data_IF_336896861930
#
_entry.id   IF_336896861930
#
_cell.length_a   1.000
_cell.length_b   1.000
_cell.length_c   1.000
_cell.angle_alpha   90.00
_cell.angle_beta   90.00
_cell.angle_gamma   90.00
#
_symmetry.space_group_name_H-M   'P 1'
#
loop_
_entity.id
_entity.type
_entity.pdbx_description
1 polymer ?
#
# COMPACT_ATOMS: atom_id res chain seq x y z
N UNK A 1 -10.73 -66.88 -8.77
CA UNK A 1 -10.82 -65.81 -9.37
C UNK A 1 -10.77 -64.31 -8.90
N UNK A 2 -10.09 -63.55 -8.38
CA UNK A 2 -9.60 -62.14 -8.58
C UNK A 2 -10.89 -61.28 -8.37
N UNK A 3 -11.09 -60.36 -7.28
CA UNK A 3 -10.50 -58.81 -7.57
C UNK A 3 -11.66 -58.17 -7.02
N UNK A 4 -11.37 -57.04 -6.04
CA UNK A 4 -10.37 -56.40 -5.46
C UNK A 4 -11.41 -55.90 -3.97
N UNK A 5 -10.54 -55.73 -2.80
CA UNK A 5 -10.74 -54.41 -2.17
C UNK A 5 -10.45 -53.31 -2.76
N UNK A 6 -11.44 -52.15 -2.64
CA UNK A 6 -11.01 -51.12 -2.73
C UNK A 6 -11.53 -50.76 -1.76
N UNK A 7 -9.91 -50.68 -1.10
CA UNK A 7 -9.71 -49.24 0.10
C UNK A 7 -9.75 -47.58 -0.58
N UNK A 8 -10.55 -47.19 -0.20
CA UNK A 8 -10.34 -45.27 -0.37
C UNK A 8 -9.16 -45.25 0.27
N UNK A 9 -8.01 -45.24 -0.10
CA UNK A 9 -6.83 -44.47 0.14
C UNK A 9 -7.80 -42.92 -0.26
N UNK A 10 -8.17 -42.30 0.86
CA UNK A 10 -8.13 -40.71 0.84
C UNK A 10 -6.37 -40.84 0.79
N UNK A 11 -5.70 -40.37 -0.05
CA UNK A 11 -4.48 -39.44 -0.60
C UNK A 11 -4.82 -38.25 0.39
N UNK A 12 -4.77 -38.40 1.70
CA UNK A 12 -4.67 -37.35 2.58
C UNK A 12 -3.23 -36.42 1.96
N UNK A 13 -3.70 -35.32 0.92
CA UNK A 13 -2.39 -34.47 0.13
C UNK A 13 -1.68 -34.11 1.84
N UNK A 14 -0.47 -34.49 1.32
CA UNK A 14 0.83 -34.12 2.55
C UNK A 14 0.61 -32.77 2.81
N UNK A 15 0.57 -32.33 4.23
CA UNK A 15 0.82 -31.46 4.91
C UNK A 15 1.27 -29.83 3.47
N UNK A 16 0.38 -28.81 3.54
CA UNK A 16 0.70 -27.47 3.70
C UNK A 16 2.59 -26.84 4.71
N UNK A 17 3.08 -27.17 4.14
CA UNK A 17 4.37 -27.05 4.82
C UNK A 17 4.01 -25.42 4.68
N UNK A 18 4.24 -24.60 6.09
CA UNK A 18 3.90 -23.31 6.16
C UNK A 18 5.00 -22.77 5.25
N UNK A 19 4.77 -22.09 4.10
CA UNK A 19 5.95 -21.25 3.18
C UNK A 19 6.47 -20.40 3.97
N UNK A 20 7.95 -20.24 4.63
CA UNK A 20 8.23 -19.48 4.99
C UNK A 20 8.97 -18.42 4.55
N UNK A 21 8.58 -17.49 4.33
CA UNK A 21 9.67 -16.22 3.12
C UNK A 21 10.41 -15.21 4.02
N UNK A 22 11.83 -15.20 3.57
CA UNK A 22 12.14 -13.83 4.14
C UNK A 22 13.20 -12.92 2.93
N UNK A 23 13.37 -11.64 3.40
CA UNK A 23 13.76 -10.95 2.69
C UNK A 23 14.99 -10.56 3.25
N UNK A 24 16.15 -10.53 2.38
CA UNK A 24 17.32 -9.99 2.51
C UNK A 24 17.77 -8.66 2.97
N UNK A 25 18.44 -8.30 4.22
CA UNK A 25 18.78 -7.00 4.01
C UNK A 25 20.21 -6.37 3.91
N UNK A 26 20.74 -7.25 3.72
CA UNK A 26 22.21 -7.52 3.39
C UNK A 26 22.32 -8.13 1.56
N UNK A 27 23.41 -7.64 1.14
CA UNK A 27 24.27 -8.34 -0.22
C UNK A 27 25.04 -9.52 0.54
N UNK A 28 24.47 -10.73 -0.34
CA UNK A 28 25.32 -11.78 -0.05
C UNK A 28 26.06 -12.42 -1.51
N UNK A 29 27.23 -12.99 -1.02
CA UNK A 29 27.76 -13.46 -2.38
C UNK A 29 28.02 -14.84 -2.24
N UNK A 30 27.64 -16.19 -3.30
CA UNK A 30 27.80 -17.19 -3.41
C UNK A 30 29.03 -17.49 -4.59
N UNK A 31 29.35 -18.75 -4.11
CA UNK A 31 30.43 -19.30 -5.35
C UNK A 31 29.38 -20.07 -5.88
N UNK A 32 28.91 -20.45 -6.96
CA UNK A 32 28.37 -21.52 -8.20
C UNK A 32 29.38 -22.67 -8.05
N UNK A 33 28.93 -23.84 -7.38
CA UNK A 33 29.70 -24.73 -7.23
C UNK A 33 30.13 -25.66 -8.87
N UNK A 34 28.90 -25.34 -9.40
CA UNK A 34 29.60 -26.06 -10.85
C UNK A 34 30.56 -24.86 -11.80
N UNK A 35 30.20 -23.80 -11.19
CA UNK A 35 31.26 -22.95 -12.45
C UNK A 35 32.03 -22.19 -12.12
N UNK A 36 31.64 -22.33 -10.60
CA UNK A 36 33.17 -21.85 -9.74
C UNK A 36 33.11 -20.26 -10.35
N UNK A 37 32.17 -19.62 -10.53
CA UNK A 37 31.50 -18.44 -10.98
C UNK A 37 31.11 -18.07 -9.35
N UNK A 38 31.23 -16.55 -9.00
CA UNK A 38 30.63 -15.79 -7.61
C UNK A 38 29.35 -15.13 -8.77
N UNK A 39 28.31 -15.70 -7.47
CA UNK A 39 27.25 -14.92 -7.99
C UNK A 39 26.50 -14.05 -6.89
N UNK A 40 26.34 -12.78 -7.27
CA UNK A 40 25.95 -11.67 -6.25
C UNK A 40 24.65 -11.98 -6.06
N UNK A 41 23.67 -11.73 -5.12
CA UNK A 41 22.60 -11.92 -4.35
C UNK A 41 22.10 -10.48 -3.48
N UNK A 42 21.31 -9.20 -4.45
CA UNK A 42 21.43 -7.95 -3.95
C UNK A 42 20.68 -8.17 -2.81
N UNK A 43 20.87 -6.96 -1.92
CA UNK A 43 19.61 -6.63 -0.72
C UNK A 43 18.54 -6.55 -1.54
N UNK A 44 16.98 -6.63 -0.59
CA UNK A 44 15.88 -6.91 -1.26
C UNK A 44 15.45 -7.73 -1.98
N UNK A 45 16.42 -9.25 -2.41
CA UNK A 45 15.79 -10.31 -2.61
C UNK A 45 15.37 -11.27 -1.77
N UNK A 46 14.03 -11.59 -2.50
CA UNK A 46 13.19 -12.64 -1.51
C UNK A 46 13.71 -14.25 -1.63
N UNK A 47 14.22 -14.88 -0.62
CA UNK A 47 14.31 -16.33 -0.25
C UNK A 47 12.90 -17.13 0.34
N UNK A 48 12.81 -18.14 -0.12
CA UNK A 48 11.97 -19.12 0.82
C UNK A 48 12.86 -20.28 1.70
N UNK A 49 12.54 -20.53 3.20
CA UNK A 49 13.01 -21.14 3.72
C UNK A 49 13.12 -22.28 2.97
N UNK A 50 14.46 -22.63 3.46
CA UNK A 50 14.30 -24.76 2.98
C UNK A 50 14.94 -25.25 4.93
N UNK A 51 13.82 -26.41 5.20
CA UNK A 51 14.41 -26.97 6.43
C UNK A 51 15.15 -28.15 5.88
N UNK A 52 16.22 -28.64 6.19
CA UNK A 52 17.52 -29.87 6.12
C UNK A 52 17.10 -30.73 5.84
N UNK A 53 15.87 -31.35 5.74
CA UNK A 53 15.55 -32.77 5.25
C UNK A 53 16.28 -33.52 4.22
N UNK A 54 17.09 -32.65 2.91
CA UNK A 54 17.21 -33.43 1.56
C UNK A 54 18.69 -32.92 1.68
N UNK A 55 19.72 -32.67 2.70
CA UNK A 55 21.21 -33.02 1.91
C UNK A 55 21.21 -34.59 3.03
N UNK A 56 21.11 -35.20 1.69
CA UNK A 56 21.26 -36.73 2.17
C UNK A 56 23.05 -36.73 1.99
N UNK A 57 24.00 -37.17 2.83
CA UNK A 57 25.60 -37.92 3.21
C UNK A 57 26.08 -36.52 2.97
N UNK A 58 26.47 -35.72 4.04
CA UNK A 58 28.21 -35.13 3.71
C UNK A 58 27.72 -35.45 5.46
N UNK A 59 28.57 -36.79 5.97
CA UNK A 59 29.32 -36.29 7.12
C UNK A 59 30.08 -35.20 7.40
N UNK A 60 30.40 -33.87 7.52
CA UNK A 60 31.17 -32.87 7.96
C UNK A 60 30.83 -32.45 9.51
N UNK A 61 30.80 -32.66 10.33
CA UNK A 61 30.85 -32.08 11.41
C UNK A 61 30.47 -31.24 11.87
N UNK A 62 29.46 -30.69 11.65
CA UNK A 62 29.24 -28.74 12.67
C UNK A 62 30.79 -28.62 12.68
N UNK A 63 31.19 -27.50 12.15
CA UNK A 63 32.37 -27.09 12.92
C UNK A 63 32.06 -25.98 14.05
N UNK A 64 32.40 -26.31 15.53
CA UNK A 64 31.73 -25.96 16.86
C UNK A 64 32.08 -24.44 16.54
N UNK A 65 30.19 -23.59 16.49
CA UNK A 65 30.38 -22.14 16.96
C UNK A 65 29.08 -21.54 16.22
N UNK A 66 28.87 -22.26 14.56
CA UNK A 66 27.41 -22.08 13.91
C UNK A 66 26.22 -22.36 14.34
N UNK A 67 25.18 -21.66 15.13
CA UNK A 67 23.86 -21.96 15.30
C UNK A 67 22.82 -22.06 14.98
N UNK A 68 23.15 -20.41 14.41
CA UNK A 68 21.83 -19.26 13.74
C UNK A 68 22.04 -19.12 12.39
N UNK A 69 22.58 -19.66 11.38
CA UNK A 69 22.41 -19.77 9.71
C UNK A 69 21.12 -20.42 9.23
N UNK A 70 20.49 -19.97 8.75
CA UNK A 70 19.10 -20.68 7.82
C UNK A 70 19.72 -20.57 6.28
N UNK A 71 19.01 -21.77 5.64
CA UNK A 71 18.97 -21.69 4.38
C UNK A 71 18.16 -21.68 3.80
N UNK A 72 18.15 -20.39 2.89
CA UNK A 72 17.03 -19.52 1.89
C UNK A 72 17.48 -20.02 0.68
N UNK A 73 16.28 -20.67 -0.44
CA UNK A 73 16.61 -20.60 -1.77
C UNK A 73 16.07 -19.03 -2.28
N UNK A 74 16.40 -18.42 -3.01
CA UNK A 74 16.13 -17.23 -3.74
C UNK A 74 15.21 -17.20 -4.67
N UNK A 75 13.94 -16.72 -4.57
CA UNK A 75 13.31 -17.09 -5.83
C UNK A 75 13.35 -16.36 -6.89
N UNK A 76 13.85 -15.19 -7.02
CA UNK A 76 14.30 -14.78 -8.49
C UNK A 76 15.50 -15.82 -9.40
N UNK A 77 16.10 -16.28 -8.30
CA UNK A 77 17.15 -17.17 -8.48
C UNK A 77 17.31 -18.57 -8.00
N UNK A 78 16.30 -19.69 -8.49
CA UNK A 78 15.82 -20.65 -7.78
C UNK A 78 16.97 -21.75 -7.65
N UNK A 79 18.05 -21.42 -8.38
CA UNK A 79 19.27 -22.31 -8.30
C UNK A 79 20.26 -21.76 -7.15
N UNK A 80 20.47 -20.69 -6.69
CA UNK A 80 20.92 -19.78 -5.70
C UNK A 80 20.29 -20.25 -4.11
N UNK A 81 21.14 -21.13 -3.33
CA UNK A 81 21.11 -21.49 -1.71
C UNK A 81 21.97 -20.49 -0.95
N UNK A 82 21.40 -19.81 -0.23
CA UNK A 82 22.56 -18.96 0.70
C UNK A 82 22.04 -19.40 1.92
N UNK A 83 22.97 -19.88 3.01
CA UNK A 83 23.10 -19.60 4.48
C UNK A 83 23.24 -18.48 4.81
N UNK A 84 22.32 -17.54 5.57
CA UNK A 84 21.93 -16.15 6.36
C UNK A 84 22.31 -16.40 7.19
N UNK A 85 22.47 -15.65 8.20
CA UNK A 85 22.29 -14.96 9.60
C UNK A 85 21.27 -14.45 9.82
N UNK A 86 20.26 -14.76 11.12
CA UNK A 86 19.04 -14.49 11.46
C UNK A 86 19.16 -13.06 11.17
N UNK A 87 20.16 -12.03 11.88
CA UNK A 87 19.75 -11.01 11.74
C UNK A 87 19.90 -10.08 10.24
N UNK A 88 20.55 -10.87 9.12
CA UNK A 88 20.50 -10.23 8.11
C UNK A 88 19.12 -10.75 6.89
N UNK A 89 18.22 -10.64 7.57
CA UNK A 89 17.00 -11.69 7.06
C UNK A 89 16.07 -10.77 7.89
N UNK A 90 14.89 -10.34 7.22
CA UNK A 90 13.49 -10.12 7.70
C UNK A 90 12.22 -11.34 7.68
N UNK A 91 12.01 -11.84 8.52
CA UNK A 91 10.58 -12.21 8.06
C UNK A 91 9.33 -11.48 6.98
N UNK A 92 9.17 -12.37 6.18
CA UNK A 92 7.71 -11.62 5.70
C UNK A 92 6.57 -12.78 5.31
N UNK A 93 5.46 -12.52 5.84
CA UNK A 93 4.26 -13.15 4.90
C UNK A 93 4.17 -13.54 4.01
N UNK A 94 3.22 -14.41 3.59
CA UNK A 94 3.17 -14.85 2.00
C UNK A 94 2.06 -13.96 1.57
N UNK A 95 1.38 -13.17 1.96
CA UNK A 95 0.97 -12.19 1.10
C UNK A 95 1.35 -10.45 1.03
N UNK A 96 2.24 -10.54 1.74
CA UNK A 96 3.50 -9.19 1.66
C UNK A 96 4.38 -10.33 0.82
N UNK A 97 4.91 -10.91 0.85
CA UNK A 97 5.96 -11.89 -0.86
C UNK A 97 5.42 -11.31 -1.66
N UNK A 98 3.41 -11.64 -1.76
CA UNK A 98 2.95 -11.74 -3.58
C UNK A 98 3.01 -9.80 -3.80
N UNK A 99 3.17 -9.28 -2.86
CA UNK A 99 3.26 -7.69 -3.17
C UNK A 99 4.66 -7.43 -3.53
N UNK A 100 5.74 -7.78 -2.69
CA UNK A 100 6.69 -7.23 -2.77
C UNK A 100 7.58 -8.09 -3.79
N UNK A 101 7.22 -9.46 -4.34
CA UNK A 101 7.70 -9.75 -5.69
C UNK A 101 7.62 -9.39 -6.78
N UNK A 102 6.52 -9.08 -6.93
CA UNK A 102 5.99 -7.60 -8.36
C UNK A 102 6.79 -6.68 -8.58
N UNK A 103 8.03 -6.60 -7.42
CA UNK A 103 8.44 -5.35 -7.46
C UNK A 103 9.79 -5.59 -8.10
N UNK A 104 10.37 -5.42 -9.06
CA UNK A 104 11.56 -5.57 -9.93
C UNK A 104 12.72 -4.95 -9.27
N UNK A 105 13.35 -3.64 -8.78
CA UNK A 105 13.42 -3.05 -7.98
C UNK A 105 13.88 -3.33 -6.53
N UNK A 106 14.95 -3.98 -6.03
CA UNK A 106 15.07 -4.06 -5.10
C UNK A 106 15.32 -3.18 -3.76
N UNK A 107 15.37 -1.92 -4.13
CA UNK A 107 15.68 -0.78 -3.23
C UNK A 107 14.59 0.09 -3.15
N UNK A 108 13.44 -0.47 -3.84
CA UNK A 108 12.03 0.44 -4.01
C UNK A 108 11.22 -0.55 -3.09
N UNK A 109 11.54 -2.08 -2.97
CA UNK A 109 10.71 -3.05 -2.40
C UNK A 109 11.23 -2.76 -1.09
N UNK A 110 12.52 -2.52 -0.69
CA UNK A 110 12.83 -2.66 0.89
C UNK A 110 12.31 -1.57 1.36
N UNK A 111 12.19 -0.09 0.58
CA UNK A 111 11.58 1.35 1.29
C UNK A 111 10.19 1.13 1.31
N UNK A 112 9.14 0.14 0.29
CA UNK A 112 8.01 -0.57 0.58
C UNK A 112 7.67 -1.39 2.21
N UNK A 113 9.22 -2.43 2.44
CA UNK A 113 8.69 -3.02 3.51
C UNK A 113 9.12 -2.05 4.55
N UNK A 114 9.67 -1.21 4.84
CA UNK A 114 9.87 -0.56 5.91
C UNK A 114 8.36 0.43 6.20
N UNK A 115 7.64 0.26 5.08
CA UNK A 115 6.14 1.23 5.18
C UNK A 115 5.02 0.15 5.89
N UNK A 116 4.79 0.04 6.75
CA UNK A 116 3.98 -1.08 7.14
C UNK A 116 2.41 -1.16 6.79
N UNK A 117 2.10 0.25 6.94
CA UNK A 117 0.98 0.90 6.57
C UNK A 117 0.81 0.73 4.98
N UNK A 118 2.01 1.28 4.29
CA UNK A 118 1.68 1.58 2.73
C UNK A 118 1.28 -0.60 2.20
N UNK A 119 1.91 -1.24 2.80
CA UNK A 119 2.00 -2.58 2.47
C UNK A 119 0.75 -3.18 2.83
N UNK A 120 0.20 -3.03 4.11
CA UNK A 120 -1.06 -3.09 4.95
C UNK A 120 -2.03 -2.97 3.94
N UNK A 121 -2.03 -1.22 3.68
CA UNK A 121 -3.50 -0.87 2.27
C UNK A 121 -3.44 -1.77 0.87
N UNK A 122 -1.74 -2.07 0.88
CA UNK A 122 -2.14 -2.33 -0.29
C UNK A 122 -2.79 -3.84 -0.44
N UNK A 123 -2.54 -4.38 0.66
CA UNK A 123 -3.46 -5.75 0.52
C UNK A 123 -4.89 -5.68 0.46
N UNK A 124 -5.33 -4.30 0.51
CA UNK A 124 -6.78 -3.78 0.61
C UNK A 124 -7.03 -3.02 -0.94
N UNK A 125 -6.18 -3.05 -1.32
CA UNK A 125 -6.39 -2.87 -3.39
C UNK A 125 -7.06 -3.52 -4.07
N UNK A 126 -8.10 -3.36 -4.74
CA UNK A 126 -8.85 -4.90 -4.94
C UNK A 126 -9.44 -3.73 -6.30
N UNK A 127 -10.05 -5.16 -7.14
CA UNK A 127 -10.87 -4.35 -8.54
C UNK A 127 -11.69 -3.25 -7.92
N UNK A 128 -11.75 -1.81 -8.92
CA UNK A 128 -12.38 -1.09 -8.44
C UNK A 128 -12.08 0.18 -7.53
N UNK A 129 -10.64 0.16 -6.63
CA UNK A 129 -10.56 1.02 -6.03
C UNK A 129 -9.48 2.13 -6.77
N UNK A 130 -9.99 3.19 -6.22
CA UNK A 130 -9.35 4.73 -6.95
C UNK A 130 -8.04 4.47 -6.66
N UNK A 131 -6.97 4.99 -7.61
CA UNK A 131 -5.27 4.91 -6.85
C UNK A 131 -4.91 5.94 -7.88
N UNK A 132 -3.57 6.59 -7.67
CA UNK A 132 -2.69 7.58 -8.73
C UNK A 132 -1.35 6.22 -9.19
N UNK A 133 -1.00 6.42 -9.92
CA UNK A 133 -0.46 5.52 -10.72
C UNK A 133 1.22 6.72 -11.03
N UNK A 134 1.99 6.10 -10.37
CA UNK A 134 3.84 6.86 -11.12
C UNK A 134 4.20 6.12 -12.10
N UNK A 135 4.12 6.64 -13.24
CA UNK A 135 4.54 5.99 -15.13
C UNK A 135 6.05 6.08 -14.95
N UNK A 136 6.25 7.33 -14.52
CA UNK A 136 7.93 7.58 -14.65
C UNK A 136 8.34 8.03 -13.06
N UNK A 137 9.62 8.13 -12.84
CA UNK A 137 9.96 8.45 -11.36
C UNK A 137 10.40 10.41 -11.90
N UNK A 138 9.86 10.81 -10.55
CA UNK A 138 10.18 11.95 -9.89
C UNK A 138 9.03 13.12 -11.33
N UNK A 139 7.97 12.27 -12.20
CA UNK A 139 6.57 12.92 -12.52
C UNK A 139 5.38 12.61 -12.17
N UNK A 140 4.78 13.45 -12.37
CA UNK A 140 3.40 13.52 -11.40
C UNK A 140 2.61 12.08 -11.66
N UNK A 141 1.42 11.61 -10.38
CA UNK A 141 0.62 10.98 -10.81
C UNK A 141 -0.43 11.15 -11.65
N UNK A 142 -0.73 9.95 -12.12
CA UNK A 142 -2.13 10.01 -13.05
C UNK A 142 -2.83 9.43 -12.12
N UNK A 143 -4.28 9.52 -11.90
CA UNK A 143 -5.67 9.30 -11.40
C UNK A 143 -5.91 7.96 -12.47
N UNK A 144 -6.28 7.07 -11.53
CA UNK A 144 -6.43 5.38 -12.27
C UNK A 144 -7.57 4.95 -11.23
N UNK A 145 -8.49 3.55 -11.58
CA UNK A 145 -9.06 2.78 -11.30
C UNK A 145 -8.55 1.46 -11.62
N UNK A 146 -8.04 0.77 -10.67
CA UNK A 146 -8.19 -0.75 -10.30
C UNK A 146 -8.94 -1.60 -10.92
N UNK A 147 -8.42 -2.56 -12.40
CA UNK A 147 -8.89 -3.21 -12.98
C UNK A 147 -8.76 -4.58 -13.14
N UNK A 148 -7.94 -4.58 -12.72
CA UNK A 148 -7.07 -6.31 -12.91
C UNK A 148 -5.89 -6.35 -11.43
N UNK A 149 -6.42 -7.36 -10.77
CA UNK A 149 -5.37 -7.93 -9.67
C UNK A 149 -5.04 -9.19 -9.50
N UNK A 150 -3.72 -9.60 -10.09
CA UNK A 150 -3.07 -11.27 -10.01
C UNK A 150 -1.79 -11.17 -10.65
N UNK A 151 -1.34 -12.12 -10.73
CA UNK A 151 -0.37 -12.57 -11.60
C UNK A 151 0.15 -12.45 -12.71
N UNK A 152 0.94 -11.30 -13.65
CA UNK A 152 1.43 -12.08 -14.48
C UNK A 152 1.97 -13.01 -15.26
N UNK A 153 3.26 -13.22 -14.43
CA UNK A 153 4.25 -14.42 -14.77
C UNK A 153 3.96 -15.47 -13.49
N UNK A 154 3.89 -16.93 -14.46
CA UNK A 154 3.09 -17.84 -13.32
C UNK A 154 4.64 -17.98 -13.25
N UNK A 155 4.73 -18.52 -11.21
CA UNK A 155 5.87 -18.87 -10.63
C UNK A 155 5.51 -20.35 -10.00
N UNK A 156 6.71 -21.29 -9.48
CA UNK A 156 6.52 -22.59 -9.44
C UNK A 156 5.81 -22.42 -8.21
N UNK A 157 6.50 -21.66 -7.06
CA UNK A 157 6.23 -21.39 -5.77
C UNK A 157 5.09 -20.20 -5.72
N UNK A 158 6.00 -18.93 -5.33
CA UNK A 158 4.73 -17.88 -5.19
C UNK A 158 5.09 -16.72 -5.95
N UNK A 159 3.78 -16.06 -6.14
CA UNK A 159 4.01 -15.43 -7.62
C UNK A 159 3.35 -13.86 -7.25
N UNK A 160 4.12 -13.34 -8.22
CA UNK A 160 3.84 -11.68 -8.00
C UNK A 160 2.82 -11.10 -8.25
N UNK A 161 2.14 -10.15 -7.56
CA UNK A 161 0.43 -9.69 -7.95
C UNK A 161 1.27 -7.97 -8.68
N UNK A 162 0.56 -8.35 -9.69
CA UNK A 162 0.45 -6.63 -10.28
C UNK A 162 -0.55 -6.31 -10.10
N UNK A 163 -1.39 -4.89 -10.51
CA UNK A 163 -2.01 -4.31 -10.74
C UNK A 163 -2.77 -3.84 -11.93
N UNK A 164 -3.36 -4.55 -12.70
CA UNK A 164 -4.25 -3.25 -13.91
C UNK A 164 -4.65 -2.44 -13.29
N UNK A 165 -4.37 -1.41 -14.11
CA UNK A 165 -5.29 0.30 -13.80
C UNK A 165 -5.66 1.05 -14.85
N UNK A 166 -6.73 1.54 -14.86
CA UNK A 166 -7.11 2.51 -16.08
C UNK A 166 -7.05 3.68 -15.49
N UNK A 167 -6.33 4.40 -16.60
CA UNK A 167 -5.58 5.58 -16.09
C UNK A 167 -6.91 6.90 -16.48
N UNK A 168 -6.99 8.04 -15.84
CA UNK A 168 -8.32 8.51 -15.75
C UNK A 168 -7.72 9.81 -16.31
N UNK A 169 -8.80 10.96 -16.77
CA UNK A 169 -8.58 12.14 -17.00
C UNK A 169 -7.38 12.44 -17.85
N UNK A 170 -6.11 13.57 -16.98
CA UNK A 170 -5.46 13.79 -17.35
C UNK A 170 -3.92 12.65 -18.32
N UNK A 171 -4.31 10.99 -17.18
CA UNK A 171 -3.51 10.51 -17.57
C UNK A 171 -4.11 9.47 -18.74
N UNK A 172 -5.22 9.84 -19.09
CA UNK A 172 -5.51 9.07 -20.52
C UNK A 172 -5.21 9.11 -21.47
N UNK A 173 -4.55 7.90 -22.71
CA UNK A 173 -3.53 7.85 -23.84
C UNK A 173 -2.11 7.91 -23.16
N UNK A 174 -1.94 7.94 -21.83
CA UNK A 174 -0.36 7.91 -21.80
C UNK A 174 -0.17 6.26 -20.66
N UNK A 175 -1.15 5.53 -20.96
CA UNK A 175 -0.59 3.74 -20.72
C UNK A 175 0.17 3.34 -21.76
N UNK A 176 -0.35 2.07 -21.57
CA UNK A 176 1.14 1.25 -22.56
C UNK A 176 0.60 0.16 -23.04
N UNK A 177 -1.35 -0.02 -22.78
CA UNK A 177 -2.12 -1.48 -23.00
C UNK A 177 -3.57 -0.76 -23.47
N UNK A 178 -4.37 -1.93 -23.40
CA UNK A 178 -5.70 -1.64 -23.79
C UNK A 178 -6.62 -3.11 -22.68
N UNK A 179 -5.36 -3.17 -21.86
CA UNK A 179 -5.70 -4.63 -21.41
C UNK A 179 -5.27 -6.05 -20.97
N UNK A 180 -4.24 -6.14 -22.56
CA UNK A 180 -3.85 -7.30 -22.80
C UNK A 180 -2.74 -7.68 -22.07
N UNK A 181 -2.12 -8.51 -21.94
CA UNK A 181 -0.71 -9.19 -21.60
C UNK A 181 -0.76 -10.22 -22.29
N UNK A 182 0.55 -10.45 -22.94
CA UNK A 182 0.83 -11.64 -23.44
C UNK A 182 -0.36 -12.37 -24.39
N UNK A 183 -1.25 -11.84 -25.01
CA UNK A 183 -2.12 -12.27 -25.76
C UNK A 183 -3.33 -11.98 -25.03
N UNK A 184 -3.31 -11.88 -23.63
CA UNK A 184 -4.42 -12.60 -23.10
C UNK A 184 -5.07 -11.45 -22.39
N UNK A 185 -6.15 -11.04 -22.75
CA UNK A 185 -7.05 -9.95 -22.29
C UNK A 185 -7.31 -10.33 -20.85
N UNK A 186 -6.67 -9.07 -19.88
CA UNK A 186 -7.15 -9.19 -18.19
C UNK A 186 -7.86 -8.45 -17.95
N UNK A 187 -8.19 -7.65 -18.72
CA UNK A 187 -9.46 -6.20 -17.98
C UNK A 187 -9.15 -5.50 -19.73
N UNK A 188 -10.76 -4.88 -19.99
CA UNK A 188 -10.76 -3.85 -21.21
C UNK A 188 -10.49 -2.24 -20.36
N UNK A 189 -10.19 -1.50 -21.31
CA UNK A 189 -10.10 0.18 -21.17
C UNK A 189 -10.16 0.36 -22.58
N UNK A 190 -9.56 1.85 -22.96
CA UNK A 190 -10.03 2.58 -23.94
C UNK A 190 -8.21 1.93 -24.42
N UNK A 191 -8.10 2.96 -25.89
CA UNK A 191 -6.81 2.73 -26.50
C UNK A 191 -5.89 3.63 -25.35
N UNK A 192 -4.62 2.60 -25.17
CA UNK A 192 -3.90 3.41 -24.81
C UNK A 192 -3.78 3.87 -23.22
N UNK A 193 -4.80 3.53 -22.51
CA UNK A 193 -5.56 3.68 -21.02
C UNK A 193 -4.41 2.70 -20.24
N UNK A 194 -4.60 1.66 -20.83
CA UNK A 194 -4.39 0.43 -19.37
C UNK A 194 -2.76 0.73 -19.10
N UNK A 195 -2.28 0.28 -17.98
CA UNK A 195 -0.71 -0.09 -17.63
C UNK A 195 -1.30 -1.06 -16.59
N UNK A 196 0.24 -2.10 -16.32
CA UNK A 196 0.46 -3.15 -15.38
C UNK A 196 1.55 -2.47 -14.64
N UNK A 197 1.23 -2.15 -13.35
CA UNK A 197 2.02 -1.99 -12.31
C UNK A 197 2.35 -3.20 -10.79
N UNK A 198 3.29 -2.53 -10.00
CA UNK A 198 3.31 -3.55 -8.89
C UNK A 198 3.14 -2.42 -7.87
N UNK A 199 3.21 -2.63 -6.20
CA UNK A 199 2.29 -1.90 -5.44
C UNK A 199 3.14 -0.43 -5.10
N UNK A 200 4.32 -0.37 -5.28
CA UNK A 200 5.44 1.02 -5.19
C UNK A 200 5.15 1.97 -5.78
N UNK A 201 4.24 1.48 -7.17
CA UNK A 201 4.02 2.53 -8.19
C UNK A 201 2.63 3.28 -7.58
N UNK A 202 1.87 2.69 -7.13
CA UNK A 202 0.71 3.00 -6.68
C UNK A 202 0.41 3.69 -5.51
N UNK A 203 -0.05 4.89 -5.54
CA UNK A 203 -0.55 5.79 -4.61
C UNK A 203 -2.10 5.37 -4.10
N UNK A 204 -2.53 4.87 -2.90
CA UNK A 204 -4.15 4.27 -2.33
C UNK A 204 -4.77 6.08 -1.68
N UNK A 205 -5.91 6.16 -2.75
CA UNK A 205 -6.51 7.48 -2.59
C UNK A 205 -7.68 6.45 -1.21
N UNK A 206 -7.43 7.38 -0.11
CA UNK A 206 -8.65 6.55 0.96
C UNK A 206 -9.49 7.91 0.10
N UNK A 207 -11.24 7.24 0.26
CA UNK A 207 -12.32 7.73 0.03
C UNK A 207 -12.74 9.09 0.73
N UNK A 208 -12.05 9.16 2.18
CA UNK A 208 -11.98 9.94 2.98
C UNK A 208 -11.53 11.49 2.63
N UNK A 209 -10.51 11.20 1.55
CA UNK A 209 -9.16 12.55 1.38
C UNK A 209 -9.83 12.95 -0.23
N UNK A 210 -10.71 12.65 -0.89
CA UNK A 210 -11.49 13.35 -1.42
C UNK A 210 -12.43 15.08 -1.43
N UNK A 211 -11.47 15.82 -0.79
CA UNK A 211 -12.59 16.93 -0.69
C UNK A 211 -11.69 18.41 -0.14
N UNK A 212 -10.26 17.99 -0.31
CA UNK A 212 -9.22 19.23 0.17
C UNK A 212 -8.13 19.26 -0.75
N UNK A 213 -7.77 19.88 -1.90
CA UNK A 213 -6.82 20.31 -1.94
C UNK A 213 -6.07 21.51 -1.30
N UNK A 214 -4.88 20.62 -0.73
CA UNK A 214 -4.10 21.56 0.55
C UNK A 214 -3.14 22.35 -0.39
N UNK A 215 -3.72 23.79 -0.33
CA UNK A 215 -3.29 24.85 -0.96
C UNK A 215 -3.02 25.62 0.48
N UNK A 216 -2.08 25.06 1.26
CA UNK A 216 -1.70 25.95 2.82
C UNK A 216 -0.02 25.64 2.90
N UNK A 217 0.13 26.62 3.02
CA UNK A 217 1.99 26.64 3.74
C UNK A 217 2.49 25.78 4.77
N UNK A 218 3.88 25.11 4.54
CA UNK A 218 4.50 24.36 5.95
C UNK A 218 4.36 24.96 6.94
N UNK A 219 4.58 24.55 8.39
CA UNK A 219 4.54 25.17 9.70
C UNK A 219 5.55 26.02 9.19
N UNK A 220 5.73 27.26 9.40
CA UNK A 220 6.49 28.49 9.58
C UNK A 220 6.10 28.83 10.62
N UNK A 221 6.81 29.07 12.22
CA UNK A 221 6.64 29.81 12.94
C UNK A 221 5.97 30.60 13.22
N UNK A 222 4.34 30.16 13.94
CA UNK A 222 3.22 31.10 14.29
C UNK A 222 2.98 30.27 15.50
N UNK A 223 3.19 31.23 17.06
CA UNK A 223 2.94 30.49 18.00
C UNK A 223 1.20 30.56 18.21
N UNK A 224 0.43 29.51 19.22
CA UNK A 224 -0.45 29.25 19.47
C UNK A 224 -1.31 30.67 19.86
N UNK A 225 -2.21 30.89 19.15
CA UNK A 225 -3.04 31.90 19.36
C UNK A 225 -4.31 31.15 19.56
N UNK A 226 -4.45 31.24 21.00
CA UNK A 226 -5.44 31.30 22.09
C UNK A 226 -6.82 31.88 21.26
N UNK A 227 -7.91 31.02 20.52
CA UNK A 227 -9.24 31.59 20.01
C UNK A 227 -10.15 30.85 21.15
N UNK A 228 -10.70 32.04 21.36
CA UNK A 228 -12.15 31.90 22.23
C UNK A 228 -13.47 30.86 21.82
N UNK A 229 -13.52 29.63 22.79
CA UNK A 229 -14.59 29.09 22.65
C UNK A 229 -15.22 29.39 21.48
N UNK A 230 -16.06 29.21 20.44
CA UNK A 230 -17.44 28.97 19.49
C UNK A 230 -18.51 28.67 20.50
N UNK A 231 -19.19 29.45 20.68
CA UNK A 231 -20.60 29.62 21.16
C UNK A 231 -21.82 29.89 19.71
N UNK A 232 -22.86 28.92 20.91
CA UNK A 232 -23.94 28.92 19.37
C UNK A 232 -24.28 30.89 19.71
N UNK A 233 -24.84 30.95 18.23
CA UNK A 233 -25.29 32.36 18.17
C UNK A 233 -23.82 33.46 17.48
N UNK A 234 -22.93 32.88 17.89
CA UNK A 234 -21.62 33.32 17.31
C UNK A 234 -21.69 33.70 15.72
N UNK A 235 -21.44 34.60 15.13
CA UNK A 235 -21.23 34.90 13.78
C UNK A 235 -19.58 34.85 13.51
N UNK A 236 -19.98 33.45 12.50
CA UNK A 236 -18.71 33.51 11.39
C UNK A 236 -18.75 33.55 10.19
N UNK A 237 -17.59 33.47 9.65
CA UNK A 237 -17.28 33.90 8.46
C UNK A 237 -16.52 32.56 7.34
N UNK A 238 -16.96 31.91 6.41
CA UNK A 238 -16.76 30.44 6.30
C UNK A 238 -16.20 31.05 4.91
N UNK A 239 -15.30 30.54 4.27
CA UNK A 239 -14.02 30.78 2.94
C UNK A 239 -14.97 29.70 2.11
N UNK A 240 -15.75 29.56 1.15
CA UNK A 240 -15.77 28.46 0.28
C UNK A 240 -15.65 29.06 -1.06
N UNK A 241 -15.03 28.12 -1.55
CA UNK A 241 -14.18 28.24 -3.07
C UNK A 241 -13.81 29.27 -2.77
N UNK A 242 -13.79 30.39 -4.05
CA UNK A 242 -13.45 31.88 -3.74
C UNK A 242 -13.86 32.84 -3.12
N UNK A 243 -14.95 32.47 -2.26
CA UNK A 243 -15.91 33.22 -1.80
C UNK A 243 -15.99 33.32 -0.26
N UNK A 244 -16.16 34.46 0.13
CA UNK A 244 -16.53 34.60 1.71
C UNK A 244 -18.24 34.57 1.98
N UNK A 245 -18.64 33.75 3.22
CA UNK A 245 -19.59 34.01 3.07
C UNK A 245 -20.30 33.73 4.45
N UNK A 246 -21.19 35.16 4.84
CA UNK A 246 -21.09 35.00 6.73
C UNK A 246 -22.25 34.12 7.16
N UNK A 247 -22.35 33.52 8.14
CA UNK A 247 -23.16 32.62 8.64
C UNK A 247 -23.41 32.53 10.16
N UNK A 248 -24.23 31.96 10.67
CA UNK A 248 -24.75 32.10 12.36
C UNK A 248 -24.07 30.54 12.78
N UNK A 249 -23.46 29.89 14.16
CA UNK A 249 -23.55 29.10 14.83
C UNK A 249 -25.04 28.68 14.99
N UNK A 250 -25.69 27.73 14.63
CA UNK A 250 -26.72 27.34 15.08
C UNK A 250 -26.14 25.69 16.15
N UNK A 251 -25.73 25.05 15.80
CA UNK A 251 -24.83 24.04 16.92
C UNK A 251 -23.76 23.50 16.99
N UNK A 252 -23.24 23.24 17.90
CA UNK A 252 -21.73 22.90 18.73
C UNK A 252 -21.91 21.81 19.62
N UNK A 253 -21.10 20.85 18.97
CA UNK A 253 -21.71 19.15 19.62
C UNK A 253 -20.54 18.17 19.26
N UNK A 254 -21.03 17.14 19.89
CA UNK A 254 -20.79 15.93 19.10
C UNK A 254 -22.25 15.13 18.80
N UNK A 255 -22.30 14.48 17.37
CA UNK A 255 -23.71 13.67 17.20
C UNK A 255 -23.33 12.75 17.80
N UNK A 256 -24.90 12.07 17.60
CA UNK A 256 -25.20 10.81 18.45
C UNK A 256 -24.45 9.89 17.32
N UNK A 257 -23.56 9.14 17.87
CA UNK A 257 -23.43 7.58 16.89
C UNK A 257 -21.93 8.10 16.07
N UNK A 258 -21.86 9.68 16.33
CA UNK A 258 -20.52 9.84 15.61
C UNK A 258 -20.11 10.50 16.31
N UNK A 259 -19.61 9.90 17.64
CA UNK A 259 -18.42 10.54 18.89
C UNK A 259 -17.11 10.69 18.58
N UNK A 260 -16.68 9.82 18.44
CA UNK A 260 -15.44 8.95 17.90
C UNK A 260 -15.31 10.35 16.83
N UNK A 261 -15.73 10.77 15.75
CA UNK A 261 -15.41 11.95 14.68
C UNK A 261 -15.16 13.18 15.32
N UNK A 262 -15.16 13.47 16.88
CA UNK A 262 -14.92 15.04 17.04
C UNK A 262 -16.36 15.79 17.28
N UNK A 263 -15.60 16.96 17.56
CA UNK A 263 -16.87 18.17 18.11
C UNK A 263 -17.37 18.38 16.27
N UNK A 264 -18.77 18.78 16.59
CA UNK A 264 -19.21 19.58 15.25
C UNK A 264 -19.87 20.87 15.32
N UNK A 265 -19.82 21.83 14.22
CA UNK A 265 -20.19 23.26 14.60
C UNK A 265 -21.54 22.88 13.07
N UNK A 266 -22.60 23.25 13.30
CA UNK A 266 -23.63 23.99 12.37
C UNK A 266 -23.75 25.27 12.16
N UNK A 267 -23.05 25.70 10.97
CA UNK A 267 -23.61 27.25 10.64
C UNK A 267 -25.20 27.66 9.64
N UNK A 268 -25.77 28.70 10.08
CA UNK A 268 -26.55 28.95 9.20
C UNK A 268 -26.21 29.94 8.16
N UNK A 269 -26.62 29.75 7.08
CA UNK A 269 -25.90 30.80 6.13
C UNK A 269 -26.83 31.77 5.71
N UNK A 270 -26.71 33.06 5.77
CA UNK A 270 -27.20 34.17 5.48
C UNK A 270 -28.03 34.25 4.11
N UNK A 271 -27.10 33.43 3.36
CA UNK A 271 -27.10 33.61 1.61
C UNK A 271 -28.23 32.39 2.17
N UNK A 272 -29.83 32.88 0.86
CA UNK A 272 -30.46 32.10 1.37
C UNK A 272 -30.68 30.52 0.10
N UNK A 273 -29.40 29.90 0.33
CA UNK A 273 -29.33 28.33 -0.22
C UNK A 273 -29.03 27.69 1.10
N UNK A 274 -30.31 26.85 1.05
CA UNK A 274 -30.40 26.18 2.38
C UNK A 274 -29.65 24.63 2.17
N UNK A 275 -28.22 25.18 2.76
CA UNK A 275 -27.27 23.83 3.19
C UNK A 275 -27.02 24.04 4.13
N UNK A 276 -27.48 23.26 5.43
CA UNK A 276 -26.89 23.09 6.46
C UNK A 276 -25.38 22.31 6.96
N UNK A 277 -24.26 22.90 6.81
CA UNK A 277 -23.04 22.60 6.64
C UNK A 277 -22.68 22.01 8.10
N UNK A 278 -21.89 20.98 8.22
CA UNK A 278 -22.16 20.79 9.66
C UNK A 278 -20.51 20.20 9.54
N UNK A 279 -19.36 20.83 10.37
CA UNK A 279 -18.38 20.89 10.11
C UNK A 279 -17.65 20.61 11.31
N UNK A 280 -16.37 19.27 11.14
CA UNK A 280 -15.62 19.24 11.96
C UNK A 280 -15.08 19.84 12.91
N UNK A 281 -15.16 19.48 14.16
CA UNK A 281 -13.51 20.82 14.78
C UNK A 281 -12.43 20.74 14.81
N UNK A 282 -11.66 19.48 14.21
CA UNK A 282 -10.95 19.15 13.79
C UNK A 282 -9.93 19.58 12.46
N UNK A 283 -11.18 20.05 11.60
CA UNK A 283 -10.78 20.82 10.20
C UNK A 283 -11.15 22.54 10.69
N UNK A 284 -11.65 22.70 11.68
CA UNK A 284 -12.25 24.39 12.07
C UNK A 284 -11.12 25.55 12.50
N UNK A 285 -10.10 25.05 13.10
CA UNK A 285 -8.98 25.70 13.91
C UNK A 285 -8.42 26.80 12.76
N UNK A 286 -8.40 26.93 11.40
CA UNK A 286 -7.70 27.53 10.82
C UNK A 286 -9.14 28.56 9.52
N UNK A 287 -10.13 28.55 9.76
CA UNK A 287 -10.76 29.57 8.91
C UNK A 287 -11.97 30.40 9.91
N UNK A 288 -11.88 30.19 11.34
CA UNK A 288 -13.61 30.53 12.23
C UNK A 288 -12.60 31.97 12.67
N UNK A 289 -12.63 33.09 11.77
CA UNK A 289 -12.79 34.52 12.40
C UNK A 289 -13.99 34.83 13.58
N UNK A 290 -13.54 35.03 14.75
CA UNK A 290 -14.62 35.85 15.92
C UNK A 290 -14.87 36.87 15.05
N UNK A 291 -15.84 37.78 14.52
CA UNK A 291 -15.97 39.19 14.33
C UNK A 291 -16.87 39.26 16.23
N UNK A 292 -15.71 39.94 16.76
CA UNK A 292 -16.00 40.31 17.97
C UNK A 292 -17.08 41.88 18.08
N UNK A 293 -18.39 41.26 18.88
CA UNK A 293 -18.99 42.55 19.03
C UNK A 293 -18.59 43.81 19.49
N UNK A 294 -18.24 44.08 18.74
CA UNK A 294 -18.01 46.23 18.86
C UNK A 294 -17.93 47.10 17.21
N UNK A 295 -19.49 47.37 17.18
CA UNK A 295 -19.73 48.43 16.39
C UNK A 295 -20.94 49.31 17.07
N UNK A 296 -21.08 50.05 17.99
CA UNK A 296 -21.96 50.90 18.41
C UNK A 296 -21.29 52.03 18.79
N UNK A 297 -21.91 53.59 17.35
CA UNK A 297 -21.34 54.77 17.12
C UNK A 297 -20.09 55.07 16.68
#
# INVERSE_FOLDING_TARGET
MSSGLWGQEKVTSPYWEERIFYLLIQEYSVTDKQTQKVLKVPKGAIGQYVQDRAVGHSRVPPAKGKKNQMGLRILEQPHVVLFVDEKDVVEINEKHTELLLAITNCEERLVLLDSKTRLSKGLHVDVGSRVKVQLRPGEEKFPGVVRFRGPLLAERTVSGIFFGVELLEEGRGQGFTDGVYQGKQLFQCEEDCGVFVALDKLEIVDEDDNGLESDYAGPGDAAPMDFPPLEINSRVSLKIGEGLESGTVIFCGTLPGKETLGYFVGVDMVSKKLLGYMISLDMAISSVTHLGTDWML
#
